data_IF_058124031190
#
_entry.id   IF_058124031190
#
_cell.length_a   1.000
_cell.length_b   1.000
_cell.length_c   1.000
_cell.angle_alpha   90.00
_cell.angle_beta   90.00
_cell.angle_gamma   90.00
#
_symmetry.space_group_name_H-M   'P 1'
#
loop_
_entity.id
_entity.type
_entity.pdbx_description
1 polymer ?
#
# COMPACT_ATOMS: atom_id res chain seq x y z
N UNK A 1 9.62 -1.56 9.46
CA UNK A 1 8.26 -2.39 8.33
C UNK A 1 7.04 -1.43 8.96
N UNK A 2 6.58 -0.52 7.87
CA UNK A 2 5.70 0.13 7.70
C UNK A 2 4.44 -0.41 6.96
N UNK A 3 3.46 -0.07 6.67
CA UNK A 3 2.38 -0.68 5.78
C UNK A 3 2.50 -0.05 4.17
N UNK A 4 3.09 1.36 4.21
CA UNK A 4 3.96 1.96 3.12
C UNK A 4 4.87 1.11 2.54
N UNK A 5 5.93 1.04 3.09
CA UNK A 5 6.88 -0.03 2.77
C UNK A 5 6.27 -1.18 1.78
N UNK A 6 5.87 -2.26 3.15
CA UNK A 6 4.94 -3.34 2.06
C UNK A 6 4.37 -3.09 0.35
N UNK A 7 3.43 -1.81 0.38
CA UNK A 7 3.05 -1.10 -0.56
C UNK A 7 3.78 -0.91 -1.69
N UNK A 8 5.49 -0.49 -0.89
CA UNK A 8 6.31 -0.53 -2.19
C UNK A 8 7.12 -1.56 -2.74
N UNK A 9 7.08 -2.80 -1.83
CA UNK A 9 8.05 -4.02 -1.87
C UNK A 9 6.66 -4.86 -2.75
N UNK A 10 5.75 -4.69 -2.78
CA UNK A 10 4.90 -5.21 -3.82
C UNK A 10 4.32 -4.19 -5.44
N UNK A 11 4.97 -3.27 -4.91
CA UNK A 11 4.70 -2.49 -6.60
C UNK A 11 3.41 -2.40 -6.72
N UNK A 12 2.89 -1.80 -5.54
CA UNK A 12 1.12 -1.31 -5.52
C UNK A 12 0.84 -0.58 -6.38
N UNK A 13 1.41 0.71 -6.24
CA UNK A 13 1.37 2.10 -6.49
C UNK A 13 1.37 1.88 -8.37
N UNK A 14 2.19 1.32 -8.56
CA UNK A 14 2.82 1.39 -9.99
C UNK A 14 1.79 -0.19 -11.08
N UNK A 15 1.87 -0.90 -10.57
CA UNK A 15 0.84 -2.13 -10.64
C UNK A 15 -0.31 -2.56 -10.10
N UNK A 16 -1.31 -1.96 -9.66
CA UNK A 16 -2.33 -2.40 -8.60
C UNK A 16 -3.31 -3.58 -8.65
N UNK A 17 -3.12 -3.82 -9.98
CA UNK A 17 -3.53 -5.57 -10.16
C UNK A 17 -2.63 -6.38 -10.24
N UNK A 18 -1.15 -6.39 -9.31
CA UNK A 18 -0.22 -7.13 -9.37
C UNK A 18 -0.44 -7.41 -7.85
N UNK A 19 -0.21 -6.13 -7.44
CA UNK A 19 -0.85 -6.24 -6.18
C UNK A 19 -2.42 -6.79 -5.73
N UNK A 20 -3.66 -7.08 -6.44
CA UNK A 20 -4.62 -7.80 -5.66
C UNK A 20 -4.14 -9.37 -5.82
N UNK A 21 -3.93 -9.60 -6.74
CA UNK A 21 -3.27 -10.77 -7.17
C UNK A 21 -2.09 -11.46 -5.77
N UNK A 22 -1.22 -10.20 -5.30
CA UNK A 22 -0.69 -10.53 -4.02
C UNK A 22 -1.43 -10.85 -2.77
N UNK A 23 -2.66 -9.80 -2.81
CA UNK A 23 -3.14 -10.18 -1.60
C UNK A 23 -4.24 -11.68 -1.87
N UNK A 24 -4.88 -11.73 -3.06
CA UNK A 24 -5.35 -13.55 -3.40
C UNK A 24 -4.77 -14.54 -2.90
N UNK A 25 -3.27 -14.25 -3.35
CA UNK A 25 -2.41 -15.53 -2.79
C UNK A 25 -1.81 -15.17 -1.62
N UNK A 26 -2.10 -14.44 -0.49
CA UNK A 26 -1.86 -14.30 0.78
C UNK A 26 -3.52 -14.86 1.76
N UNK A 27 -4.56 -14.68 0.74
CA UNK A 27 -6.03 -15.41 1.02
C UNK A 27 -5.80 -16.55 0.95
N UNK A 28 -5.29 -17.28 -0.20
CA UNK A 28 -5.34 -18.51 0.00
C UNK A 28 -4.34 -19.32 0.59
N UNK A 29 -3.29 -19.13 0.37
CA UNK A 29 -2.29 -19.52 1.87
C UNK A 29 -3.21 -19.70 3.17
N UNK A 30 -3.43 -18.76 3.86
CA UNK A 30 -4.15 -18.82 4.80
C UNK A 30 -5.54 -19.36 4.88
N UNK A 31 -5.86 -19.71 4.22
CA UNK A 31 -7.35 -20.44 4.11
C UNK A 31 -7.06 -22.41 3.88
N UNK A 32 -5.68 -22.17 3.13
CA UNK A 32 -4.96 -23.67 2.71
C UNK A 32 -4.81 -24.12 4.43
N UNK A 33 -4.29 -23.59 5.24
CA UNK A 33 -4.04 -24.65 6.49
C UNK A 33 -4.99 -25.00 7.20
N UNK A 34 -5.27 -26.06 7.71
CA UNK A 34 -6.22 -26.58 8.72
C UNK A 34 -6.78 -25.57 9.52
N UNK A 35 -8.01 -25.56 9.79
CA UNK A 35 -8.95 -24.54 10.53
C UNK A 35 -8.79 -23.36 11.06
N UNK A 36 -8.58 -22.61 9.58
CA UNK A 36 -8.02 -21.33 9.22
C UNK A 36 -9.60 -20.93 7.65
N UNK A 37 -10.09 -22.40 7.20
CA UNK A 37 -11.13 -22.24 5.94
C UNK A 37 -11.83 -20.99 6.43
N UNK A 38 -12.36 -20.82 7.36
CA UNK A 38 -13.69 -19.80 7.35
C UNK A 38 -12.95 -18.56 8.37
N UNK A 39 -12.04 -18.32 8.94
CA UNK A 39 -11.68 -17.04 9.21
C UNK A 39 -11.46 -16.07 8.45
N UNK A 40 -12.35 -14.90 9.24
CA UNK A 40 -12.03 -13.84 8.69
C UNK A 40 -10.84 -12.78 8.64
N UNK A 41 -10.60 -12.46 7.26
CA UNK A 41 -9.05 -11.92 7.05
C UNK A 41 -9.69 -10.62 7.28
N UNK A 42 -8.82 -9.46 8.21
CA UNK A 42 -8.73 -8.06 7.63
C UNK A 42 -7.62 -7.36 7.11
N UNK A 43 -6.66 -8.33 7.14
CA UNK A 43 -5.70 -7.63 6.52
C UNK A 43 -5.86 -7.48 4.96
N UNK A 44 -6.36 -8.39 4.17
CA UNK A 44 -6.89 -7.88 3.29
C UNK A 44 -6.91 -6.18 2.65
N UNK A 45 -8.72 -5.70 3.33
CA UNK A 45 -9.12 -4.49 3.50
C UNK A 45 -8.22 -3.26 4.51
N UNK A 46 -7.38 -3.72 5.60
CA UNK A 46 -6.23 -2.81 5.86
C UNK A 46 -5.57 -2.54 4.48
N UNK A 47 -4.47 -3.31 3.99
CA UNK A 47 -3.81 -2.87 2.84
C UNK A 47 -4.55 -2.07 1.77
N UNK A 48 -5.58 -2.73 1.03
CA UNK A 48 -6.59 -1.77 -0.13
C UNK A 48 -6.64 -0.18 0.82
N UNK A 49 -7.21 -0.41 2.40
CA UNK A 49 -7.22 1.07 3.07
C UNK A 49 -6.35 1.70 2.67
N UNK A 50 -5.08 1.33 3.23
CA UNK A 50 -3.87 1.82 2.88
C UNK A 50 -3.28 2.34 1.51
N UNK A 51 -3.39 1.66 0.36
CA UNK A 51 -3.21 1.99 -0.69
C UNK A 51 -3.79 3.39 -1.22
N UNK A 52 -5.82 2.84 -0.96
CA UNK A 52 -6.19 4.31 -0.55
C UNK A 52 -6.01 5.46 -0.27
N UNK A 53 -5.18 5.40 0.87
CA UNK A 53 -5.09 6.54 1.70
C UNK A 53 -3.55 7.03 1.08
N UNK A 54 -2.61 6.41 0.58
CA UNK A 54 -1.09 6.62 0.29
C UNK A 54 -1.32 6.87 -1.11
N UNK A 55 -2.18 6.79 -1.98
CA UNK A 55 -2.71 7.44 -3.24
C UNK A 55 -3.69 8.93 -3.19
N UNK A 56 -4.32 9.03 -1.78
CA UNK A 56 -4.85 10.44 -2.14
C UNK A 56 -3.94 11.74 -1.73
N UNK A 57 -2.68 11.06 -1.58
CA UNK A 57 -1.55 12.21 -1.18
C UNK A 57 -1.03 12.71 -2.58
N UNK A 58 -1.35 14.31 -2.96
CA UNK A 58 -1.18 15.01 -4.13
C UNK A 58 -0.16 15.53 -4.33
N UNK A 59 0.69 15.01 -5.50
CA UNK A 59 2.39 15.56 -5.80
C UNK A 59 1.90 16.93 -5.70
N UNK A 60 1.39 17.44 -6.76
CA UNK A 60 1.06 18.59 -7.38
C UNK A 60 1.43 20.27 -6.06
N UNK A 61 0.58 19.32 -5.31
CA UNK A 61 0.76 20.32 -3.88
C UNK A 61 2.31 20.72 -3.59
N UNK A 62 2.66 19.61 -3.71
CA UNK A 62 4.63 19.35 -3.59
C UNK A 62 5.26 19.88 -4.43
N UNK A 63 4.90 20.07 -5.76
CA UNK A 63 5.08 20.80 -7.01
C UNK A 63 5.06 22.32 -6.83
N UNK A 64 3.88 22.83 -6.52
CA UNK A 64 3.91 24.32 -6.29
C UNK A 64 4.77 24.97 -5.01
N UNK A 65 5.19 23.99 -3.85
CA UNK A 65 6.06 24.50 -2.81
C UNK A 65 7.47 24.01 -2.99
N UNK A 66 7.79 23.75 -4.65
CA UNK A 66 8.93 23.18 -4.71
C UNK A 66 9.68 22.58 -4.76
N UNK A 67 9.40 21.33 -4.04
CA UNK A 67 10.04 20.32 -4.04
C UNK A 67 10.14 19.65 -5.29
N UNK A 68 11.80 19.49 -5.18
CA UNK A 68 12.03 18.50 -6.29
C UNK A 68 12.64 17.47 -6.15
N UNK A 69 13.29 16.43 -6.95
CA UNK A 69 14.03 15.61 -7.27
C UNK A 69 14.33 14.94 -5.79
N UNK A 70 15.24 14.61 -5.08
CA UNK A 70 15.12 13.89 -3.75
C UNK A 70 14.64 14.18 -2.31
N UNK A 71 14.52 15.53 -2.59
CA UNK A 71 13.72 16.11 -1.28
C UNK A 71 12.13 15.73 -1.68
N UNK A 72 10.84 15.93 -3.13
CA UNK A 72 10.10 15.63 -3.48
C UNK A 72 9.74 13.87 -2.99
N UNK A 73 10.79 12.62 -2.97
CA UNK A 73 10.99 11.79 -3.01
C UNK A 73 10.63 11.42 -1.46
N UNK A 74 11.51 12.26 -0.66
CA UNK A 74 11.32 11.93 1.05
C UNK A 74 9.92 12.93 1.37
N UNK A 75 9.37 14.28 0.85
CA UNK A 75 8.18 14.47 1.30
C UNK A 75 7.19 14.12 1.03
N UNK A 76 6.54 12.99 -0.27
CA UNK A 76 5.70 12.21 -0.55
C UNK A 76 5.94 10.78 0.36
N UNK A 77 7.10 10.85 0.76
CA UNK A 77 6.89 9.71 1.60
C UNK A 77 6.45 9.48 2.72
N UNK A 78 6.85 10.85 3.44
CA UNK A 78 6.61 11.21 4.49
C UNK A 78 4.81 11.60 4.68
N UNK A 79 4.75 12.29 3.72
CA UNK A 79 3.00 11.93 3.76
C UNK A 79 2.17 10.72 3.31
N UNK A 80 2.26 10.40 2.80
CA UNK A 80 1.64 8.91 2.60
C UNK A 80 1.67 8.41 3.53
N UNK A 81 3.10 7.91 4.60
CA UNK A 81 3.35 7.60 5.36
C UNK A 81 1.98 8.29 6.69
N UNK A 82 1.92 8.85 6.78
CA UNK A 82 1.02 10.16 7.60
C UNK A 82 -0.45 9.66 7.25
N UNK A 83 -0.80 9.48 5.93
CA UNK A 83 -2.29 9.40 5.38
C UNK A 83 -2.90 8.12 6.02
#
# INVERSE_FOLDING_TARGET
>A
GTLLETLHHVDAFRRPERFELFITACEADSRGRPGYENRVLTQPDILRAALTAANSVQTKELVEQGYTGKAMAERLHELRCLA
#
